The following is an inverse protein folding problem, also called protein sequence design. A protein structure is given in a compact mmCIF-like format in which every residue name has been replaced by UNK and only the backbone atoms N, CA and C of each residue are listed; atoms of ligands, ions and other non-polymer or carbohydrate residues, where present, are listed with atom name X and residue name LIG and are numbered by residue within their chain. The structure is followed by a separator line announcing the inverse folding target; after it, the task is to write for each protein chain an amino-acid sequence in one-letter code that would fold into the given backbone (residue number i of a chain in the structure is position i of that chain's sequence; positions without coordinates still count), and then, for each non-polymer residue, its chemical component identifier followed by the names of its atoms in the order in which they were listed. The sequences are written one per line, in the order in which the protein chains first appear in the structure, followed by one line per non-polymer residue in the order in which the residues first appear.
data_IF_270130484089
#
_entry.id   IF_270130484089
#
_cell.length_a   1.000
_cell.length_b   1.000
_cell.length_c   1.000
_cell.angle_alpha   90.00
_cell.angle_beta   90.00
_cell.angle_gamma   90.00
#
_symmetry.space_group_name_H-M   'P 1'
#
loop_
_entity.id
_entity.type
_entity.pdbx_description
1 polymer ?
#
# COMPACT_ATOMS: atom_id res chain seq x y z
N UNK A 1 -0.09 -14.47 5.25
CA UNK A 1 -1.55 -14.63 5.16
C UNK A 1 -2.02 -13.70 4.62
N UNK A 2 -3.17 -13.46 3.52
CA UNK A 2 -3.48 -12.69 2.81
C UNK A 2 -4.75 -12.10 3.28
N UNK A 3 -4.86 -10.71 3.84
CA UNK A 3 -6.15 -10.19 4.09
C UNK A 3 -6.60 -8.85 2.83
N UNK A 4 -7.81 -9.25 2.50
CA UNK A 4 -8.31 -8.79 1.48
C UNK A 4 -9.39 -7.70 2.03
N UNK A 5 -10.18 -8.36 3.32
CA UNK A 5 -11.25 -7.63 4.01
C UNK A 5 -12.75 -7.20 3.17
N UNK A 6 -13.20 -6.00 3.42
CA UNK A 6 -14.16 -5.78 2.33
C UNK A 6 -14.28 -4.10 1.92
N UNK A 7 -12.99 -3.88 2.15
CA UNK A 7 -12.99 -2.56 2.05
C UNK A 7 -12.78 -2.25 0.30
N UNK A 8 -13.79 -1.48 -0.59
CA UNK A 8 -13.58 -1.38 -1.89
C UNK A 8 -14.08 -0.12 -1.99
N UNK A 9 -13.85 1.23 -1.43
CA UNK A 9 -13.62 2.29 -1.58
C UNK A 9 -12.13 2.86 -1.61
N UNK A 10 -12.15 3.49 -2.87
CA UNK A 10 -11.05 4.30 -3.69
C UNK A 10 -10.98 5.74 -4.15
N UNK A 11 -9.96 6.40 -3.54
CA UNK A 11 -9.86 8.07 -4.13
C UNK A 11 -9.41 7.95 -5.54
N UNK A 12 -9.18 6.71 -6.42
CA UNK A 12 -8.71 6.75 -7.62
C UNK A 12 -10.12 6.23 -8.62
N UNK A 13 -10.27 6.91 -9.78
CA UNK A 13 -10.96 6.54 -10.62
C UNK A 13 -10.77 5.71 -11.91
N UNK A 14 -9.59 4.82 -11.65
CA UNK A 14 -8.52 4.20 -12.90
C UNK A 14 -9.86 4.03 -13.81
N UNK A 15 -9.50 4.05 -15.48
CA UNK A 15 -10.56 3.96 -16.41
C UNK A 15 -10.33 1.92 -16.52
N UNK A 16 -9.22 1.64 -16.37
CA UNK A 16 -8.85 0.31 -16.34
C UNK A 16 -8.82 -0.62 -14.98
N UNK A 17 -9.39 -0.19 -14.16
CA UNK A 17 -9.62 -0.88 -12.75
C UNK A 17 -10.62 -1.97 -12.74
N UNK A 18 -10.35 -3.79 -12.96
CA UNK A 18 -11.24 -4.39 -12.74
C UNK A 18 -12.03 -4.36 -11.63
N UNK A 19 -11.86 -3.90 -10.61
CA UNK A 19 -13.10 -3.41 -9.23
C UNK A 19 -13.67 -1.87 -9.59
N UNK A 20 -15.13 -2.83 -8.81
CA UNK A 20 -16.03 -1.93 -8.99
C UNK A 20 -15.86 -1.14 -7.70
N UNK A 21 -15.15 0.37 -7.74
CA UNK A 21 -14.81 0.76 -6.38
C UNK A 21 -16.37 1.56 -6.01
N UNK A 22 -16.17 1.78 -4.66
CA UNK A 22 -16.94 2.90 -4.27
C UNK A 22 -15.78 4.43 -4.62
N UNK A 23 -16.76 5.49 -4.17
CA UNK A 23 -15.57 6.62 -3.68
C UNK A 23 -15.04 6.40 -2.53
N UNK A 24 -14.29 6.92 -1.95
CA UNK A 24 -13.65 7.34 -0.78
C UNK A 24 -14.20 7.52 0.22
N UNK A 25 -15.36 8.75 0.35
CA UNK A 25 -16.54 9.02 1.27
C UNK A 25 -17.23 7.91 1.61
N UNK A 26 -17.65 6.80 0.94
CA UNK A 26 -18.44 5.74 1.09
C UNK A 26 -18.63 5.63 2.70
N UNK A 27 -19.39 5.05 3.44
CA UNK A 27 -19.38 4.57 4.33
C UNK A 27 -18.36 3.37 4.80
N UNK A 28 -17.28 3.31 5.35
CA UNK A 28 -16.44 2.10 5.86
C UNK A 28 -16.43 1.30 6.92
N UNK A 29 -17.59 1.80 8.05
CA UNK A 29 -17.89 0.99 9.08
C UNK A 29 -17.67 -0.69 9.38
N UNK A 30 -18.17 -1.15 8.42
CA UNK A 30 -18.09 -2.68 8.41
C UNK A 30 -16.45 -3.03 7.78
N UNK A 31 -16.45 -2.52 7.28
CA UNK A 31 -14.98 -2.82 6.57
C UNK A 31 -13.77 -2.57 8.12
N UNK A 32 -13.80 -1.55 8.69
CA UNK A 32 -12.99 -1.13 9.80
C UNK A 32 -13.29 -2.06 11.12
N UNK A 33 -14.81 -2.52 11.17
CA UNK A 33 -14.81 -3.66 11.88
C UNK A 33 -14.05 -5.12 11.61
N UNK A 34 -14.30 -5.26 10.61
CA UNK A 34 -13.42 -6.31 9.88
C UNK A 34 -12.07 -6.42 10.12
N UNK A 35 -11.59 -5.58 9.69
CA UNK A 35 -9.93 -5.35 10.34
C UNK A 35 -10.10 -5.08 11.74
N UNK A 36 -10.42 -4.37 11.93
CA UNK A 36 -10.39 -4.96 13.81
C UNK A 36 -10.23 -6.36 14.35
N UNK A 37 -11.37 -7.37 13.54
CA UNK A 37 -11.53 -8.91 13.98
C UNK A 37 -10.39 -9.27 13.53
N UNK A 38 -9.76 -9.00 12.48
CA UNK A 38 -8.30 -9.48 12.13
C UNK A 38 -7.32 -9.00 12.77
N UNK A 39 -7.42 -8.04 13.52
CA UNK A 39 -5.93 -7.73 13.94
C UNK A 39 -6.15 -8.27 15.37
N UNK A 40 -7.14 -8.67 16.10
CA UNK A 40 -7.40 -8.94 17.24
C UNK A 40 -7.20 -10.55 17.23
N UNK A 41 -7.44 -11.35 16.00
CA UNK A 41 -7.17 -12.79 15.54
C UNK A 41 -5.46 -12.88 15.56
N UNK A 42 -4.80 -11.79 14.75
CA UNK A 42 -3.56 -11.84 15.11
C UNK A 42 -3.10 -11.39 16.64
N UNK A 43 -3.18 -11.12 16.85
CA UNK A 43 -2.80 -10.84 18.53
C UNK A 43 -3.26 -11.73 19.41
N UNK A 44 -4.10 -13.25 18.86
CA UNK A 44 -3.66 -14.09 19.73
C UNK A 44 -3.73 -15.01 19.18
N UNK A 45 -2.63 -15.03 17.87
CA UNK A 45 -2.06 -16.27 17.22
C UNK A 45 -0.58 -16.84 18.12
N UNK A 46 -0.54 -17.97 18.23
CA UNK A 46 0.30 -18.65 19.05
C UNK A 46 1.63 -19.38 18.23
N UNK A 47 1.31 -19.42 17.14
CA UNK A 47 2.07 -20.41 16.31
C UNK A 47 3.58 -19.43 15.38
N UNK A 48 3.77 -19.98 14.26
CA UNK A 48 4.58 -19.49 13.69
C UNK A 48 4.95 -17.99 13.39
N UNK A 49 5.87 -17.64 12.91
CA UNK A 49 6.06 -16.18 12.64
C UNK A 49 5.12 -15.76 11.24
N UNK A 50 4.58 -14.69 11.84
CA UNK A 50 3.65 -14.45 10.23
C UNK A 50 4.05 -13.45 9.34
N UNK A 51 3.78 -13.50 7.85
CA UNK A 51 4.24 -12.49 6.86
C UNK A 51 2.83 -12.07 6.59
N UNK A 52 2.17 -11.12 6.67
CA UNK A 52 1.00 -10.44 6.73
C UNK A 52 0.72 -9.46 5.26
N UNK A 53 -0.22 -9.92 3.75
CA UNK A 53 -0.20 -9.25 2.72
C UNK A 53 -1.68 -8.17 2.88
N UNK A 54 -1.53 -7.30 3.11
CA UNK A 54 -3.27 -6.57 2.96
C UNK A 54 -3.19 -6.15 1.55
N UNK A 55 -4.52 -6.70 0.90
CA UNK A 55 -4.71 -6.91 -0.46
C UNK A 55 -6.27 -6.48 -0.80
N UNK A 56 -6.35 -5.47 -0.18
CA UNK A 56 -7.71 -4.52 -0.54
C UNK A 56 -8.34 -4.42 -1.64
N UNK A 57 -9.79 -4.56 -2.11
CA UNK A 57 -10.03 -4.09 -3.32
C UNK A 57 -9.95 -2.23 -4.25
N UNK A 58 -10.01 -1.27 -2.60
CA UNK A 58 -9.88 -0.29 -2.48
C UNK A 58 -8.50 0.08 -2.53
N UNK A 59 -8.02 1.62 -1.83
CA UNK A 59 -6.96 2.24 -1.44
C UNK A 59 -7.25 1.79 0.18
N UNK A 60 -6.26 0.97 0.79
CA UNK A 60 -6.54 1.26 2.19
C UNK A 60 -5.79 2.49 2.80
N UNK A 61 -4.78 2.84 2.72
CA UNK A 61 -3.96 3.33 3.75
C UNK A 61 -4.51 4.95 3.34
N UNK A 62 -5.64 5.42 2.36
CA UNK A 62 -6.11 6.97 2.66
C UNK A 62 -6.79 6.45 4.13
N UNK A 63 -6.69 5.15 4.43
CA UNK A 63 -8.05 5.63 5.69
C UNK A 63 -7.26 5.19 7.15
N UNK A 64 -7.41 5.77 7.79
CA UNK A 64 -6.63 6.08 8.90
C UNK A 64 -6.26 4.65 10.00
N UNK A 65 -7.37 4.18 10.19
CA UNK A 65 -7.35 2.57 10.81
C UNK A 65 -6.86 1.32 10.67
N UNK A 66 -6.35 1.80 9.05
CA UNK A 66 -5.49 0.83 8.15
C UNK A 66 -3.98 1.02 8.35
N UNK A 67 -4.03 2.36 8.58
CA UNK A 67 -2.28 3.21 8.56
C UNK A 67 -2.21 2.61 10.50
N UNK A 68 -2.96 2.56 11.23
CA UNK A 68 -3.13 2.98 12.73
C UNK A 68 -2.63 1.08 12.93
N UNK A 69 -4.06 0.68 12.11
CA UNK A 69 -3.59 -1.56 12.54
C UNK A 69 -2.23 -2.02 11.90
N UNK A 70 -1.69 -1.20 10.90
CA UNK A 70 -0.47 -1.61 10.10
C UNK A 70 0.80 -2.07 10.95
N UNK A 71 1.06 -0.66 11.56
CA UNK A 71 1.69 -0.27 12.73
C UNK A 71 1.27 -1.08 13.62
N UNK A 72 0.46 -1.00 14.75
CA UNK A 72 0.60 -1.91 15.68
C UNK A 72 0.43 -3.46 15.14
N UNK A 73 0.08 -3.94 14.26
CA UNK A 73 0.75 -5.50 13.76
C UNK A 73 2.00 -5.82 13.13
N UNK A 74 2.74 -4.46 12.95
CA UNK A 74 4.01 -4.76 12.66
C UNK A 74 4.85 -4.60 14.16
N UNK A 75 4.45 -4.26 15.20
CA UNK A 75 4.92 -3.60 16.62
C UNK A 75 4.40 -5.57 16.90
N UNK A 76 4.01 -6.41 16.80
CA UNK A 76 3.67 -7.54 17.63
C UNK A 76 4.71 -8.76 17.04
N UNK A 77 5.05 -9.14 18.15
CA UNK A 77 6.82 -10.11 18.23
C UNK A 77 6.25 -11.43 17.01
N UNK A 78 4.79 -11.95 16.89
CA UNK A 78 4.53 -13.08 16.37
C UNK A 78 4.19 -12.25 14.48
N UNK A 79 4.54 -10.98 14.32
CA UNK A 79 4.61 -10.55 12.96
C UNK A 79 5.79 -10.36 12.52
N UNK A 80 5.98 -11.30 11.72
CA UNK A 80 7.83 -10.68 10.96
C UNK A 80 7.83 -9.86 9.86
N UNK A 81 6.81 -9.41 9.13
CA UNK A 81 6.41 -8.91 8.43
C UNK A 81 5.26 -8.28 7.80
N UNK A 82 5.05 -7.25 7.34
CA UNK A 82 3.88 -6.72 7.22
C UNK A 82 4.02 -5.89 5.48
N UNK A 83 2.98 -6.11 4.88
CA UNK A 83 2.86 -5.81 3.00
C UNK A 83 1.75 -4.79 3.06
N UNK A 84 1.26 -4.12 2.22
CA UNK A 84 0.37 -3.24 1.72
C UNK A 84 0.57 -3.04 0.44
N UNK A 85 -0.37 -3.43 -0.22
CA UNK A 85 -0.69 -2.54 -1.99
C UNK A 85 -1.41 -1.71 -1.87
N UNK A 86 -0.77 -0.48 -2.45
CA UNK A 86 -1.25 1.12 -2.31
C UNK A 86 -1.10 1.68 -3.75
N UNK A 87 -1.96 2.51 -3.99
CA UNK A 87 -1.77 3.61 -5.08
C UNK A 87 -0.72 4.95 -4.06
N UNK A 88 -0.63 4.86 -3.47
CA UNK A 88 0.70 6.06 -2.52
C UNK A 88 -0.51 7.63 -2.48
N UNK A 89 -1.48 7.59 -2.50
CA UNK A 89 -2.18 8.87 -2.80
C UNK A 89 -2.24 9.90 -1.04
N UNK A 90 -1.80 8.60 -0.11
CA UNK A 90 -1.98 9.21 0.85
C UNK A 90 -0.34 10.24 1.36
N UNK A 91 -0.56 11.30 2.19
CA UNK A 91 1.13 11.96 2.79
C UNK A 91 1.75 11.11 3.23
N UNK A 92 2.99 10.93 2.55
CA UNK A 92 3.24 9.47 3.41
C UNK A 92 4.23 10.12 4.48
N UNK A 93 4.94 11.73 4.02
CA UNK A 93 5.61 12.03 5.33
C UNK A 93 4.61 12.46 6.66
N UNK A 94 3.13 12.92 6.24
CA UNK A 94 2.09 13.04 7.53
C UNK A 94 2.00 11.55 8.49
N UNK A 95 2.26 10.28 7.39
CA UNK A 95 2.20 8.86 8.03
C UNK A 95 3.31 8.90 8.84
N UNK A 96 4.99 9.03 8.40
CA UNK A 96 5.68 9.03 8.85
C UNK A 96 5.50 9.91 10.13
N UNK A 97 5.10 11.20 10.24
CA UNK A 97 5.10 12.07 11.51
C UNK A 97 3.88 11.21 12.89
N UNK A 98 3.20 10.67 11.95
CA UNK A 98 2.29 9.73 12.98
C UNK A 98 3.08 8.92 13.59
N UNK A 99 4.04 8.07 13.22
CA UNK A 99 4.79 6.89 13.77
C UNK A 99 5.41 7.16 14.05
N UNK A 100 5.92 7.02 15.71
CA UNK A 100 6.91 7.24 16.36
C UNK A 100 7.11 5.99 16.80
N UNK A 101 7.49 4.88 16.07
CA UNK A 101 8.17 3.47 16.25
C UNK A 101 9.55 3.37 15.92
N UNK A 102 10.20 2.48 16.82
CA UNK A 102 11.17 1.89 16.59
C UNK A 102 11.25 1.43 15.20
N UNK A 103 12.59 2.12 14.83
CA UNK A 103 13.47 1.35 13.52
C UNK A 103 13.41 -0.19 13.43
N UNK A 104 13.01 -0.84 13.85
CA UNK A 104 12.97 -2.32 14.37
C UNK A 104 11.52 -3.17 13.70
N UNK A 105 10.26 -2.02 14.40
CA UNK A 105 9.24 -1.84 13.86
C UNK A 105 9.07 -1.49 12.28
N UNK A 106 9.77 -0.34 11.59
CA UNK A 106 9.42 0.00 10.46
C UNK A 106 10.05 -0.92 9.48
N UNK A 107 11.34 -1.59 10.00
CA UNK A 107 12.21 -2.59 8.99
C UNK A 107 10.80 -3.47 8.51
N UNK A 108 9.69 -4.26 9.34
CA UNK A 108 8.77 -4.83 8.66
C UNK A 108 7.96 -4.43 8.20
N UNK A 109 7.91 -3.52 7.66
CA UNK A 109 6.46 -2.46 6.87
C UNK A 109 7.04 -2.84 5.41
N UNK A 110 6.54 -3.17 4.47
CA UNK A 110 6.43 -3.18 3.08
C UNK A 110 5.30 -2.75 2.26
N UNK A 111 5.65 -2.04 1.40
CA UNK A 111 4.98 -1.05 0.06
C UNK A 111 4.80 -1.46 -1.09
N UNK A 112 3.80 -2.61 -1.77
CA UNK A 112 3.75 -2.82 -3.23
C UNK A 112 2.96 -1.40 -3.60
N UNK A 113 3.75 -0.30 -4.24
CA UNK A 113 3.32 0.79 -4.66
C UNK A 113 2.39 0.95 -5.92
N UNK A 114 1.56 0.88 -6.75
CA UNK A 114 0.64 1.03 -7.84
C UNK A 114 0.41 2.14 -8.60
N UNK A 115 1.56 2.58 -9.33
CA UNK A 115 1.49 3.67 -10.19
C UNK A 115 0.15 3.63 -11.49
N UNK A 116 -0.55 4.76 -11.19
CA UNK A 116 -1.67 5.56 -12.42
C UNK A 116 -1.46 6.70 -12.64
N UNK A 117 -1.00 6.21 -14.30
CA UNK A 117 -0.69 8.03 -14.77
C UNK A 117 -1.75 8.64 -15.04
N UNK A 118 -3.20 8.09 -15.42
CA UNK A 118 -4.33 8.33 -15.46
C UNK A 118 -4.53 9.28 -14.06
N UNK A 119 -4.19 8.95 -12.83
CA UNK A 119 -4.31 9.88 -11.49
C UNK A 119 -2.95 10.75 -11.04
N UNK A 120 -2.06 10.07 -11.00
CA UNK A 120 -0.98 11.02 -10.51
C UNK A 120 0.50 11.12 -11.29
N UNK A 121 0.99 11.91 -11.11
CA UNK A 121 2.19 12.22 -11.89
C UNK A 121 3.55 11.22 -11.31
N UNK A 122 4.39 11.22 -12.48
CA UNK A 122 5.68 9.84 -12.19
C UNK A 122 6.42 11.41 -10.96
N UNK A 123 6.99 12.38 -10.76
CA UNK A 123 7.15 13.31 -9.76
C UNK A 123 6.62 12.84 -8.79
N UNK A 124 5.38 13.22 -8.65
CA UNK A 124 4.43 12.96 -7.53
C UNK A 124 4.24 11.60 -6.72
N UNK A 125 4.89 10.69 -7.44
CA UNK A 125 4.82 9.57 -7.08
C UNK A 125 5.88 8.54 -6.91
N UNK A 126 7.05 9.68 -7.58
CA UNK A 126 8.94 9.02 -7.30
C UNK A 126 8.66 9.69 -6.14
N UNK A 127 8.35 10.91 -5.93
CA UNK A 127 8.31 11.73 -4.06
C UNK A 127 8.18 10.75 -3.26
N UNK A 128 6.80 10.43 -3.43
CA UNK A 128 6.21 9.68 -2.26
C UNK A 128 6.86 8.08 -1.89
N UNK A 129 7.36 7.50 -3.02
CA UNK A 129 8.51 6.57 -2.44
C UNK A 129 9.52 7.04 -1.82
N UNK A 130 10.41 7.87 -2.63
CA UNK A 130 11.58 8.27 -2.02
C UNK A 130 11.91 8.87 -0.61
N UNK A 131 10.74 9.24 -0.26
CA UNK A 131 10.45 9.99 1.44
C UNK A 131 10.36 8.42 2.25
N UNK A 132 9.38 7.23 1.71
CA UNK A 132 9.03 6.25 2.40
C UNK A 132 10.79 5.42 2.32
N UNK A 133 11.16 5.01 1.51
CA UNK A 133 12.15 4.28 1.33
C UNK A 133 13.78 5.26 1.71
N UNK A 134 13.77 6.11 2.28
CA UNK A 134 14.60 6.85 2.94
C UNK A 134 14.34 6.75 4.87
N UNK A 135 12.72 6.50 5.22
CA UNK A 135 12.58 5.98 6.74
C UNK A 135 12.97 5.03 6.86
N UNK A 136 12.87 4.38 5.90
CA UNK A 136 13.56 2.36 5.90
C UNK A 136 12.81 2.00 5.59
N UNK A 137 11.13 2.18 4.90
CA UNK A 137 10.80 1.58 4.39
C UNK A 137 10.98 0.56 2.93
N UNK A 138 10.46 -0.38 3.30
CA UNK A 138 10.94 -1.27 2.24
C UNK A 138 9.72 -0.84 0.49
N UNK A 139 9.72 0.02 0.05
CA UNK A 139 9.31 0.36 -1.45
C UNK A 139 9.41 -0.46 -2.59
N UNK A 140 8.37 -1.06 -3.11
CA UNK A 140 8.46 -1.76 -4.77
C UNK A 140 7.66 -0.61 -5.66
N UNK A 141 8.11 -0.65 -6.96
CA UNK A 141 6.64 0.00 -8.08
C UNK A 141 6.61 -0.80 -8.58
N UNK A 142 5.08 -0.84 -8.87
CA UNK A 142 4.47 -1.58 -9.89
C UNK A 142 3.59 -0.83 -10.84
N UNK A 143 2.87 -1.20 -12.50
CA UNK A 143 2.27 -0.81 -12.95
C UNK A 143 1.74 -1.45 -13.84
N UNK A 144 0.42 -1.14 -14.77
CA UNK A 144 -0.37 -1.63 -15.99
C UNK A 144 0.47 -1.29 -17.04
N UNK A 145 1.28 -2.09 -18.05
CA UNK A 145 1.78 -1.49 -19.05
C UNK A 145 0.88 -2.10 -20.21
N UNK A 146 0.66 -0.74 -20.99
CA UNK A 146 -0.16 -0.97 -22.53
C UNK A 146 0.70 -0.59 -23.09
N UNK A 147 0.32 -0.67 -24.20
CA UNK A 147 1.89 0.24 -25.30
C UNK A 147 1.66 2.21 -25.65
N UNK A 148 0.67 2.59 -24.91
CA UNK A 148 0.77 4.07 -25.22
C UNK A 148 1.30 4.11 -23.52
N UNK A 149 1.75 3.43 -22.54
CA UNK A 149 2.10 3.83 -21.52
C UNK A 149 3.82 3.90 -21.56
N UNK A 150 4.20 3.14 -22.43
CA UNK A 150 6.19 2.78 -22.95
C UNK A 150 6.71 4.38 -22.12
N UNK A 151 6.41 5.26 -22.46
CA UNK A 151 6.87 6.69 -22.69
C UNK A 151 7.10 6.82 -20.85
N UNK A 152 5.81 7.07 -20.61
CA UNK A 152 5.74 7.47 -18.99
C UNK A 152 6.05 6.38 -18.29
N UNK A 153 5.91 5.09 -18.63
CA UNK A 153 6.60 3.97 -17.66
C UNK A 153 8.16 4.08 -17.63
N UNK A 154 9.02 4.55 -19.14
CA UNK A 154 10.43 4.90 -18.88
C UNK A 154 10.85 6.25 -18.17
N UNK A 155 10.29 7.18 -18.00
CA UNK A 155 9.84 8.40 -16.86
C UNK A 155 9.76 8.29 -15.82
N UNK A 156 8.77 6.75 -15.04
CA UNK A 156 8.61 6.43 -14.12
C UNK A 156 10.23 5.86 -13.75
N UNK A 157 11.18 4.96 -14.41
CA UNK A 157 11.82 3.65 -14.01
C UNK A 157 13.05 4.98 -13.88
N UNK A 158 13.20 6.17 -14.68
CA UNK A 158 14.52 7.61 -14.96
C UNK A 158 14.30 8.10 -13.39
N UNK A 159 13.05 8.43 -12.75
CA UNK A 159 12.39 9.28 -11.52
C UNK A 159 12.69 8.64 -10.43
N UNK A 160 12.75 6.76 -10.62
CA UNK A 160 12.95 6.21 -9.10
C UNK A 160 14.26 5.87 -8.96
N UNK A 161 14.79 5.62 -7.73
CA UNK A 161 16.28 5.03 -6.96
C UNK A 161 16.45 3.94 -7.75
N UNK A 162 17.76 4.03 -8.58
CA UNK A 162 18.15 2.35 -8.66
C UNK A 162 17.71 0.87 -7.93
N UNK A 163 17.80 0.98 -6.73
CA UNK A 163 17.70 0.01 -5.92
C UNK A 163 15.73 0.06 -5.59
N UNK A 164 15.04 0.81 -6.25
CA UNK A 164 13.87 0.57 -6.12
C UNK A 164 12.85 -0.16 -7.43
N UNK A 165 12.88 -1.46 -7.12
CA UNK A 165 12.53 -2.29 -8.17
C UNK A 165 11.15 -1.73 -8.29
N UNK A 166 11.06 -1.77 -10.30
CA UNK A 166 9.81 -1.41 -10.82
C UNK A 166 9.10 -2.76 -11.68
N UNK A 167 8.16 -3.36 -11.53
CA UNK A 167 7.79 -4.48 -12.17
C UNK A 167 6.03 -4.05 -13.31
N UNK A 168 5.65 -4.37 -14.23
CA UNK A 168 5.19 -4.31 -15.22
C UNK A 168 4.18 -5.03 -15.58
N UNK A 169 3.11 -5.36 -15.20
CA UNK A 169 2.28 -6.27 -14.81
C UNK A 169 1.63 -5.60 -16.68
N UNK A 170 1.33 -6.77 -17.90
CA UNK A 170 0.24 -6.67 -18.70
C UNK A 170 -0.98 -6.25 -18.74
N UNK A 171 -1.85 -5.19 -19.24
CA UNK A 171 -2.86 -5.61 -19.39
C UNK A 171 -3.39 -6.57 -19.65
N UNK A 172 -4.56 -7.52 -19.15
CA UNK A 172 -5.49 -7.82 -19.71
C UNK A 172 -6.70 -7.47 -20.19
N UNK A 173 -6.83 -7.99 -21.52
CA UNK A 173 -8.25 -7.50 -22.27
C UNK A 173 -9.13 -8.07 -22.19
#
# INVERSE_FOLDING_TARGET
IYYRGKLNSCNYTCSYCPFGKKSHLADTTQDEQAWNRFIAAIEQWKGEPLQLFIIPYGEALIHRYYRKGMMHLAALPQVAGISCQTNLSFPAKHWLDEIRVAPTVISKIRLWASFHPEMTSVEKFAHQIHILHHAGIQVCAGAVGNPSAKAVLNDLRNALLPDIYLFINAMQG
#
